data_IF_164801048321
#
_entry.id   IF_164801048321
#
_cell.length_a   1.000
_cell.length_b   1.000
_cell.length_c   1.000
_cell.angle_alpha   90.00
_cell.angle_beta   90.00
_cell.angle_gamma   90.00
#
_symmetry.space_group_name_H-M   'P 1'
#
loop_
_entity.id
_entity.type
_entity.pdbx_description
1 polymer ?
#
# COMPACT_ATOMS: atom_id res chain seq x y z
N UNK A 1 -18.80 -30.02 7.07
CA UNK A 1 -17.52 -29.92 7.26
C UNK A 1 -16.93 -28.02 6.89
N UNK A 2 -17.41 -27.28 7.32
CA UNK A 2 -16.76 -26.23 6.47
C UNK A 2 -14.75 -25.66 6.65
N UNK A 3 -14.61 -26.08 5.16
CA UNK A 3 -13.35 -25.97 5.02
C UNK A 3 -12.68 -25.35 4.30
N UNK A 4 -11.84 -23.95 5.61
CA UNK A 4 -11.59 -22.55 5.28
C UNK A 4 -10.03 -22.92 5.59
N UNK A 5 -9.38 -21.84 4.68
CA UNK A 5 -8.05 -21.39 4.15
C UNK A 5 -7.63 -20.10 5.52
N UNK A 6 -7.21 -20.51 6.28
CA UNK A 6 -6.34 -19.73 7.14
C UNK A 6 -5.39 -18.95 6.43
N UNK A 7 -4.61 -17.62 5.50
CA UNK A 7 -3.88 -17.42 5.42
C UNK A 7 -3.64 -16.39 6.73
N UNK A 8 -2.80 -16.97 7.73
CA UNK A 8 -2.05 -15.81 8.65
C UNK A 8 -0.79 -15.24 8.25
N UNK A 9 -0.81 -13.93 7.78
CA UNK A 9 0.45 -13.23 7.00
C UNK A 9 0.68 -12.42 8.43
N UNK A 10 1.55 -12.74 9.33
CA UNK A 10 2.53 -11.87 10.26
C UNK A 10 3.47 -10.66 9.44
N UNK A 11 3.10 -9.69 8.73
CA UNK A 11 3.94 -8.59 8.41
C UNK A 11 4.24 -7.57 9.48
N UNK A 12 5.81 -7.60 9.76
CA UNK A 12 6.53 -6.59 9.96
C UNK A 12 6.63 -5.66 8.73
N UNK A 13 5.83 -4.97 8.35
CA UNK A 13 6.11 -4.29 7.15
C UNK A 13 7.00 -3.13 7.63
N UNK A 14 8.25 -2.76 6.89
CA UNK A 14 9.36 -1.44 7.35
C UNK A 14 9.53 -0.60 5.93
N UNK A 15 8.80 -1.14 4.21
CA UNK A 15 9.05 -0.18 3.59
C UNK A 15 7.36 -0.55 2.64
N UNK A 16 7.31 0.97 2.73
CA UNK A 16 5.64 1.61 2.58
C UNK A 16 5.00 2.33 3.38
N UNK A 17 4.82 3.98 3.61
CA UNK A 17 4.30 4.44 3.89
C UNK A 17 3.56 3.86 5.42
N UNK A 18 3.20 2.81 5.61
CA UNK A 18 2.35 2.00 6.61
C UNK A 18 2.88 1.59 7.90
N UNK A 19 2.94 2.56 9.09
CA UNK A 19 3.64 2.02 9.89
C UNK A 19 3.07 0.53 10.43
N UNK A 20 4.17 -0.10 11.23
CA UNK A 20 4.33 -1.37 11.33
C UNK A 20 2.82 -2.25 12.07
N UNK A 21 2.09 -2.80 11.18
CA UNK A 21 0.67 -3.32 11.22
C UNK A 21 0.69 -5.21 11.42
N UNK A 22 -0.44 -5.42 12.33
CA UNK A 22 -0.58 -6.63 12.20
C UNK A 22 -1.93 -7.40 11.15
N UNK A 23 -1.73 -7.36 10.07
CA UNK A 23 -3.21 -8.33 8.99
C UNK A 23 -3.70 -9.19 9.38
N UNK A 24 -4.20 -9.54 8.86
CA UNK A 24 -4.79 -10.92 9.12
C UNK A 24 -6.15 -11.31 8.16
N UNK A 25 -6.22 -11.89 7.00
CA UNK A 25 -6.88 -12.14 6.17
C UNK A 25 -7.55 -13.88 6.60
N UNK A 26 -9.26 -14.02 6.23
CA UNK A 26 -9.96 -15.35 6.93
C UNK A 26 -10.64 -15.03 5.49
N UNK A 27 -11.00 -16.10 4.34
CA UNK A 27 -11.82 -15.92 3.34
C UNK A 27 -11.69 -14.35 2.70
N UNK A 28 -13.13 -13.73 2.33
CA UNK A 28 -13.20 -12.64 1.90
C UNK A 28 -13.10 -11.55 3.12
N UNK A 29 -12.59 -11.62 4.28
CA UNK A 29 -11.97 -10.73 5.19
C UNK A 29 -10.69 -10.41 5.47
N UNK A 30 -10.50 -9.01 5.67
CA UNK A 30 -9.01 -9.28 6.37
C UNK A 30 -9.08 -7.89 7.91
N UNK A 31 -8.74 -8.15 8.59
CA UNK A 31 -8.37 -7.24 10.06
C UNK A 31 -7.12 -7.22 9.67
N UNK A 32 -7.01 -5.74 9.93
CA UNK A 32 -5.68 -5.37 9.98
C UNK A 32 -5.53 -4.57 11.16
N UNK A 33 -4.97 -4.58 12.24
CA UNK A 33 -4.40 -3.88 13.60
C UNK A 33 -2.46 -2.75 12.78
N UNK A 34 -2.98 -1.71 12.97
CA UNK A 34 -2.09 -0.74 12.50
C UNK A 34 -2.14 0.51 13.79
N UNK A 35 -1.19 1.63 13.95
CA UNK A 35 -1.23 2.74 15.13
C UNK A 35 -2.51 3.88 14.49
N UNK A 36 -2.93 4.00 15.38
CA UNK A 36 -4.37 5.39 15.26
C UNK A 36 -3.85 6.73 14.83
N UNK A 37 -3.66 7.35 13.67
CA UNK A 37 -3.46 8.56 13.13
C UNK A 37 -5.06 9.58 13.37
N UNK A 38 -4.36 11.06 13.13
CA UNK A 38 -4.82 12.28 13.34
C UNK A 38 -6.19 11.99 12.45
N UNK A 39 -6.44 11.30 11.32
CA UNK A 39 -7.11 11.38 10.14
C UNK A 39 -8.07 10.55 10.24
N UNK A 40 -8.27 9.45 10.83
CA UNK A 40 -8.37 8.25 11.31
C UNK A 40 -9.35 8.65 12.34
N UNK A 41 -10.66 8.72 10.94
CA UNK A 41 -12.47 9.09 12.13
C UNK A 41 -12.70 7.26 11.78
N UNK A 42 -13.72 6.82 12.63
CA UNK A 42 -14.01 5.82 12.83
C UNK A 42 -15.31 6.01 11.43
N UNK A 43 -15.07 4.91 10.35
CA UNK A 43 -15.74 4.79 9.26
C UNK A 43 -16.90 3.35 9.78
N UNK A 44 -17.80 3.38 8.42
CA UNK A 44 -18.64 1.81 8.60
C UNK A 44 -18.65 1.54 7.34
N UNK A 45 -18.38 0.62 7.23
CA UNK A 45 -18.74 0.29 5.38
C UNK A 45 -18.58 1.07 4.26
N UNK A 46 -17.79 2.15 4.08
CA UNK A 46 -17.23 2.52 3.08
C UNK A 46 -17.24 1.95 2.08
N UNK A 47 -17.06 1.84 0.85
CA UNK A 47 -17.12 1.33 -0.19
C UNK A 47 -15.79 1.81 -0.99
N UNK A 48 -14.95 0.99 -0.89
CA UNK A 48 -13.57 1.56 -1.39
C UNK A 48 -13.09 0.63 -2.66
N UNK A 49 -12.01 0.96 -3.76
CA UNK A 49 -11.90 0.41 -5.15
C UNK A 49 -12.84 0.26 -5.83
N UNK A 50 -13.58 0.97 -6.35
CA UNK A 50 -14.56 0.74 -7.14
C UNK A 50 -16.20 -0.38 -6.69
N UNK A 51 -16.29 -0.60 -5.22
CA UNK A 51 -16.51 -1.16 -4.84
C UNK A 51 -16.47 -2.26 -4.63
N UNK A 52 -15.16 -2.98 -4.68
CA UNK A 52 -14.29 -4.39 -4.46
C UNK A 52 -14.35 -4.88 -3.07
N UNK A 53 -14.13 -3.50 -2.17
CA UNK A 53 -14.37 -3.56 -0.40
C UNK A 53 -15.22 -2.69 -0.32
N UNK A 54 -15.18 -3.30 1.17
CA UNK A 54 -16.21 -2.25 2.14
C UNK A 54 -14.93 -2.24 3.77
N UNK A 55 -14.67 -1.12 3.74
CA UNK A 55 -14.04 -0.40 4.60
C UNK A 55 -14.51 -0.33 5.50
N UNK A 56 -14.26 -0.48 7.45
CA UNK A 56 -14.53 -0.09 8.01
C UNK A 56 -13.78 0.04 9.27
N UNK A 57 -13.58 1.03 9.63
CA UNK A 57 -12.03 1.75 10.52
C UNK A 57 -12.57 1.99 11.73
N UNK A 58 -11.89 1.56 12.94
CA UNK A 58 -12.52 1.90 14.67
C UNK A 58 -11.23 1.82 15.33
N UNK A 59 -10.92 3.66 15.31
CA UNK A 59 -10.07 3.57 16.15
C UNK A 59 -10.12 3.91 17.89
N UNK A 60 -9.24 2.78 18.16
CA UNK A 60 -9.69 2.67 19.91
C UNK A 60 -8.14 2.80 20.45
N UNK A 61 -8.22 3.62 21.05
CA UNK A 61 -7.18 4.36 22.00
C UNK A 61 -5.50 4.85 21.29
N UNK A 62 -4.51 4.23 21.21
CA UNK A 62 -3.52 4.09 20.08
C UNK A 62 -3.58 3.31 18.91
N UNK A 63 -4.48 2.53 18.47
CA UNK A 63 -4.01 1.39 17.91
C UNK A 63 -5.90 2.11 16.91
N UNK A 64 -5.36 1.52 15.49
CA UNK A 64 -6.80 1.80 14.69
C UNK A 64 -7.10 0.56 13.86
N UNK A 65 -8.23 -0.09 14.44
CA UNK A 65 -8.84 -1.73 13.71
C UNK A 65 -9.01 -1.42 12.46
N UNK A 66 -8.45 -1.66 11.19
CA UNK A 66 -9.44 -1.70 10.11
C UNK A 66 -9.96 -2.75 9.64
N UNK A 67 -10.87 -2.92 9.21
CA UNK A 67 -11.75 -3.87 8.90
C UNK A 67 -12.35 -4.23 7.31
N UNK A 68 -11.51 -4.84 6.23
CA UNK A 68 -11.91 -5.01 5.22
C UNK A 68 -12.84 -6.42 4.61
N UNK A 69 -14.14 -5.87 4.03
CA UNK A 69 -14.57 -7.09 3.69
C UNK A 69 -15.29 -6.85 2.28
N UNK A 70 -14.41 -8.08 1.61
CA UNK A 70 -14.07 -8.23 0.29
C UNK A 70 -16.04 -8.31 -0.61
N UNK A 71 -16.16 -7.54 -0.73
CA UNK A 71 -17.63 -7.54 -1.45
C UNK A 71 -17.75 -8.48 -3.26
N UNK A 72 -16.38 -8.68 -3.97
CA UNK A 72 -16.27 -9.37 -5.16
C UNK A 72 -15.07 -9.42 -5.04
N UNK A 73 -14.74 -10.71 -5.30
CA UNK A 73 -13.63 -10.89 -5.90
C UNK A 73 -12.82 -10.51 -7.28
N UNK A 74 -11.56 -10.81 -7.25
CA UNK A 74 -10.93 -10.08 -8.29
C UNK A 74 -11.70 -10.42 -9.72
N UNK A 75 -11.55 -11.89 -9.54
CA UNK A 75 -11.91 -12.73 -10.58
C UNK A 75 -13.48 -12.09 -11.03
N UNK A 76 -14.67 -11.99 -9.96
CA UNK A 76 -15.43 -11.83 -9.96
C UNK A 76 -15.97 -10.41 -10.74
N UNK A 77 -15.19 -9.75 -10.32
CA UNK A 77 -14.77 -7.66 -10.64
C UNK A 77 -14.85 -7.26 -12.21
N UNK A 78 -13.86 -8.68 -12.69
CA UNK A 78 -13.30 -8.60 -14.13
C UNK A 78 -13.81 -9.42 -14.81
N UNK A 79 -14.59 -10.47 -14.38
CA UNK A 79 -15.66 -11.22 -15.39
C UNK A 79 -14.58 -12.66 -16.04
N UNK A 80 -13.49 -12.85 -14.74
CA UNK A 80 -12.65 -13.77 -15.03
C UNK A 80 -13.28 -14.89 -15.38
N UNK A 81 -12.93 -16.30 -15.81
CA UNK A 81 -12.66 -17.72 -15.45
C UNK A 81 -13.18 -17.87 -14.12
N UNK A 82 -14.01 -18.96 -13.64
CA UNK A 82 -14.28 -19.52 -12.52
C UNK A 82 -12.81 -20.25 -11.74
N UNK A 83 -11.59 -20.03 -12.31
CA UNK A 83 -10.34 -20.98 -11.50
C UNK A 83 -10.05 -19.44 -10.99
N UNK A 84 -10.00 -18.27 -11.44
CA UNK A 84 -9.85 -17.11 -10.67
C UNK A 84 -10.43 -16.36 -10.24
N UNK A 85 -11.72 -16.72 -9.58
CA UNK A 85 -12.67 -16.20 -8.50
C UNK A 85 -12.25 -17.19 -7.50
N UNK A 86 -11.17 -17.66 -6.67
CA UNK A 86 -11.00 -18.13 -5.72
C UNK A 86 -10.31 -16.75 -4.76
N UNK A 87 -10.80 -17.20 -3.30
CA UNK A 87 -9.89 -16.16 -2.20
C UNK A 87 -8.76 -15.88 -1.93
N UNK A 88 -8.24 -17.16 -2.59
CA UNK A 88 -6.66 -17.36 -2.67
C UNK A 88 -6.04 -16.81 -3.24
N UNK A 89 -6.64 -16.58 -4.67
CA UNK A 89 -6.08 -16.00 -6.13
C UNK A 89 -6.56 -14.48 -5.67
N UNK A 90 -7.28 -14.11 -5.15
CA UNK A 90 -7.64 -12.23 -4.41
C UNK A 90 -5.96 -12.09 -3.94
N UNK A 91 -5.82 -13.42 -2.68
CA UNK A 91 -4.08 -13.13 -2.34
C UNK A 91 -2.98 -12.07 -2.86
N UNK A 92 -2.89 -13.64 -4.16
CA UNK A 92 -1.83 -13.05 -4.81
C UNK A 92 -1.80 -12.19 -5.98
N UNK A 93 -3.21 -11.52 -6.35
CA UNK A 93 -3.15 -9.98 -7.26
C UNK A 93 -2.71 -9.26 -5.94
N UNK A 94 -3.63 -9.07 -4.57
CA UNK A 94 -3.17 -8.19 -3.91
C UNK A 94 -1.58 -7.74 -3.34
N UNK A 95 -1.04 -9.18 -2.99
CA UNK A 95 0.31 -9.26 -2.67
C UNK A 95 1.58 -8.88 -4.70
N UNK A 96 0.69 -9.28 -5.70
CA UNK A 96 1.60 -8.81 -7.01
C UNK A 96 1.58 -7.60 -6.90
N UNK A 97 0.72 -6.62 -6.68
CA UNK A 97 0.65 -5.49 -7.15
C UNK A 97 1.20 -4.45 -5.96
N UNK A 98 1.77 -5.54 -4.70
CA UNK A 98 2.72 -4.51 -3.25
C UNK A 98 3.68 -5.10 -3.98
N UNK A 99 3.95 -5.74 -4.55
CA UNK A 99 5.58 -6.56 -5.01
C UNK A 99 5.84 -6.14 -6.73
N UNK A 100 5.22 -5.21 -6.91
CA UNK A 100 4.91 -4.78 -8.52
C UNK A 100 6.72 -4.47 -9.09
N UNK A 101 6.91 -3.36 -8.29
CA UNK A 101 8.22 -2.26 -8.86
C UNK A 101 9.28 -2.89 -8.19
N UNK A 102 9.55 -4.00 -7.13
CA UNK A 102 10.32 -5.30 -6.55
C UNK A 102 10.59 -5.83 -8.38
N UNK A 103 9.56 -6.59 -8.73
CA UNK A 103 9.45 -7.69 -9.77
C UNK A 103 9.87 -7.33 -10.81
N UNK A 104 9.33 -6.07 -11.18
CA UNK A 104 9.62 -5.50 -12.57
C UNK A 104 11.46 -4.77 -12.33
N UNK A 105 11.13 -4.28 -11.42
CA UNK A 105 13.77 -3.93 -11.29
C UNK A 105 14.08 -5.45 -11.29
N UNK A 106 13.73 -6.43 -10.66
CA UNK A 106 14.60 -7.52 -10.38
C UNK A 106 14.17 -8.50 -12.47
N UNK A 107 13.09 -7.91 -13.11
CA UNK A 107 13.03 -8.33 -14.04
C UNK A 107 14.24 -7.58 -15.09
N UNK A 108 13.96 -6.86 -14.89
CA UNK A 108 14.82 -5.22 -15.73
C UNK A 108 16.67 -5.84 -15.69
N UNK A 109 17.03 -5.89 -14.34
CA UNK A 109 18.42 -6.29 -13.59
C UNK A 109 18.60 -7.77 -14.39
N UNK A 110 17.84 -8.33 -14.02
CA UNK A 110 18.32 -10.19 -14.85
C UNK A 110 17.86 -9.89 -16.38
N UNK A 111 17.41 -9.10 -16.96
CA UNK A 111 17.79 -9.01 -18.71
C UNK A 111 19.00 -8.19 -18.71
N UNK A 112 19.04 -7.04 -18.39
CA UNK A 112 20.74 -6.29 -18.27
C UNK A 112 22.28 -7.14 -18.40
N UNK A 113 21.69 -8.19 -17.37
CA UNK A 113 23.24 -8.95 -16.96
C UNK A 113 22.75 -10.38 -17.43
N UNK A 114 21.65 -11.39 -17.49
CA UNK A 114 21.71 -13.04 -16.94
C UNK A 114 20.92 -13.09 -18.17
N UNK A 115 20.00 -12.48 -19.32
CA UNK A 115 19.74 -13.24 -20.19
C UNK A 115 20.37 -13.17 -20.97
N UNK A 116 19.79 -14.88 -21.78
CA UNK A 116 20.13 -15.02 -23.53
C UNK A 116 20.33 -14.27 -24.12
N UNK A 117 19.04 -13.34 -24.32
CA UNK A 117 18.96 -12.20 -25.18
C UNK A 117 20.27 -11.05 -24.91
N UNK A 118 20.81 -10.88 -26.32
CA UNK A 118 21.46 -9.74 -25.82
C UNK A 118 21.05 -8.41 -26.02
N UNK A 119 21.27 -7.68 -24.68
CA UNK A 119 20.84 -6.24 -24.31
C UNK A 119 21.75 -5.30 -24.77
N UNK A 120 21.98 -4.58 -25.81
CA UNK A 120 22.14 -3.38 -26.25
C UNK A 120 22.21 -2.81 -25.54
N UNK A 121 23.21 -1.48 -25.86
CA UNK A 121 23.53 -0.10 -24.78
C UNK A 121 22.25 0.90 -24.74
N UNK A 122 21.36 0.88 -26.09
CA UNK A 122 20.27 1.57 -26.26
C UNK A 122 19.16 0.47 -25.11
N UNK A 123 18.79 -0.20 -24.97
CA UNK A 123 18.06 -1.22 -24.21
C UNK A 123 18.83 -1.01 -22.17
N UNK A 124 19.98 -1.33 -22.34
CA UNK A 124 20.59 -1.36 -21.28
C UNK A 124 20.27 -0.31 -20.00
N UNK A 125 20.53 1.10 -21.21
CA UNK A 125 20.07 2.34 -20.84
C UNK A 125 18.80 3.12 -20.26
N UNK A 126 17.45 2.62 -21.72
CA UNK A 126 15.93 2.73 -21.12
C UNK A 126 15.68 1.49 -19.88
N UNK A 127 16.42 0.30 -20.11
CA UNK A 127 15.92 -0.54 -18.73
C UNK A 127 16.61 0.05 -17.24
N UNK A 128 18.07 1.19 -17.69
CA UNK A 128 18.03 1.25 -16.08
C UNK A 128 17.41 2.46 -15.69
N UNK A 129 16.78 3.36 -17.07
CA UNK A 129 15.99 4.53 -16.82
C UNK A 129 14.56 4.08 -15.96
N UNK A 130 14.28 2.92 -16.30
CA UNK A 130 13.18 2.33 -16.02
C UNK A 130 13.55 2.12 -14.26
N UNK A 131 14.24 1.44 -14.40
CA UNK A 131 14.75 0.73 -12.58
C UNK A 131 14.91 2.32 -12.05
N UNK A 132 15.76 3.13 -12.20
CA UNK A 132 15.99 4.57 -11.68
C UNK A 132 14.38 5.26 -10.92
N UNK A 133 13.74 5.30 -11.84
CA UNK A 133 12.42 5.50 -12.12
C UNK A 133 11.60 4.74 -10.98
N UNK A 134 11.21 3.42 -11.37
CA UNK A 134 10.54 2.32 -10.65
C UNK A 134 11.21 2.20 -8.98
N UNK A 135 12.65 2.50 -8.72
CA UNK A 135 12.91 2.65 -7.49
C UNK A 135 12.95 4.23 -6.67
N UNK A 136 12.22 5.04 -7.43
CA UNK A 136 11.94 6.85 -6.37
C UNK A 136 11.07 6.46 -5.28
N UNK A 137 11.84 6.85 -4.36
CA UNK A 137 11.33 6.53 -2.90
C UNK A 137 9.88 7.47 -2.69
N UNK A 138 8.43 7.03 -1.79
CA UNK A 138 7.61 7.42 -1.72
C UNK A 138 8.05 8.56 -0.85
N UNK A 139 7.57 9.90 -1.22
CA UNK A 139 8.12 11.23 -0.76
C UNK A 139 7.88 10.96 0.88
N UNK A 140 8.78 10.80 2.00
CA UNK A 140 8.51 11.32 3.14
C UNK A 140 8.51 12.89 4.08
N UNK A 141 7.56 12.64 5.35
CA UNK A 141 8.19 14.13 5.78
C UNK A 141 9.56 15.18 5.97
N UNK A 142 9.67 15.80 5.93
CA UNK A 142 10.61 16.75 5.82
C UNK A 142 11.24 16.85 6.97
N UNK A 143 12.64 17.63 8.07
CA UNK A 143 12.54 17.68 8.79
C UNK A 143 11.71 18.78 9.86
N UNK A 144 11.87 19.77 8.76
CA UNK A 144 10.83 20.64 9.60
C UNK A 144 9.34 20.18 9.28
N UNK A 145 8.92 19.73 8.88
CA UNK A 145 7.49 18.75 9.00
C UNK A 145 6.87 18.32 10.40
N UNK A 146 8.11 17.19 10.70
CA UNK A 146 8.92 16.31 11.84
C UNK A 146 8.70 16.98 13.02
N UNK A 147 9.72 18.70 13.15
CA UNK A 147 9.73 19.50 14.18
C UNK A 147 8.05 20.08 14.46
N UNK A 148 7.21 20.00 13.43
CA UNK A 148 5.96 21.03 13.61
C UNK A 148 5.16 19.43 14.50
N UNK A 149 5.26 18.36 14.37
CA UNK A 149 4.91 17.03 14.87
C UNK A 149 5.19 17.03 16.29
N UNK A 150 6.73 17.34 16.70
CA UNK A 150 7.52 17.20 17.60
C UNK A 150 7.27 18.82 18.23
N UNK A 151 6.67 19.31 18.16
CA UNK A 151 6.22 20.80 19.27
C UNK A 151 5.36 20.92 19.62
N UNK A 152 4.54 19.89 18.49
CA UNK A 152 2.83 20.20 19.12
C UNK A 152 2.54 19.02 20.14
N UNK A 153 3.65 18.10 21.26
CA UNK A 153 3.40 17.49 21.76
C UNK A 153 2.77 15.87 21.09
N UNK A 154 2.89 15.01 22.23
CA UNK A 154 2.15 13.68 21.99
C UNK A 154 0.93 13.75 21.75
N UNK A 155 0.20 13.64 20.85
CA UNK A 155 -1.12 13.24 20.02
C UNK A 155 -2.04 12.44 21.05
N UNK A 156 -1.55 11.61 21.86
CA UNK A 156 -2.12 10.49 22.95
C UNK A 156 -1.78 10.81 23.73
N UNK A 157 -3.28 12.00 24.75
CA UNK A 157 -3.82 12.95 26.08
C UNK A 157 -4.33 11.98 26.63
N UNK A 158 -3.59 12.17 28.29
CA UNK A 158 -4.63 11.54 29.41
C UNK A 158 -5.58 12.56 29.87
N UNK A 159 -6.67 12.31 29.88
CA UNK A 159 -7.88 12.52 30.59
C UNK A 159 -8.39 11.85 31.60
N UNK A 160 -8.86 12.67 32.83
CA UNK A 160 -8.99 12.20 33.91
C UNK A 160 -8.08 11.38 34.47
N UNK A 161 -6.86 10.90 34.11
CA UNK A 161 -5.62 10.27 34.28
C UNK A 161 -5.91 8.91 34.29
N UNK A 162 -6.81 8.17 33.60
CA UNK A 162 -7.02 7.25 33.46
C UNK A 162 -7.71 6.91 31.74
N UNK A 163 -8.35 7.73 31.26
CA UNK A 163 -8.65 7.41 29.46
C UNK A 163 -7.75 8.07 28.97
N UNK A 164 -7.13 7.26 27.67
CA UNK A 164 -5.99 8.18 26.54
C UNK A 164 -7.18 8.21 25.48
N UNK A 165 -6.99 9.71 25.03
CA UNK A 165 -8.01 10.13 23.72
C UNK A 165 -6.88 11.17 23.07
N UNK A 166 -6.79 10.48 21.62
CA UNK A 166 -6.40 11.49 20.87
C UNK A 166 -6.88 12.64 20.70
N UNK A 167 -6.01 13.51 20.93
CA UNK A 167 -6.05 15.19 20.27
C UNK A 167 -6.53 15.51 19.27
N UNK A 168 -7.80 16.18 18.71
CA UNK A 168 -7.67 16.98 17.27
C UNK A 168 -6.36 17.68 16.36
N UNK A 169 -5.98 17.43 15.02
CA UNK A 169 -4.90 18.32 14.71
C UNK A 169 -4.83 19.27 14.39
N UNK A 170 -3.71 20.18 15.10
CA UNK A 170 -3.40 21.63 15.04
C UNK A 170 -3.78 21.85 13.11
N UNK A 171 -4.40 23.19 13.47
CA UNK A 171 -3.93 23.62 11.82
C UNK A 171 -2.59 23.64 11.04
N UNK A 172 -1.89 23.79 11.85
CA UNK A 172 -0.45 23.73 11.59
C UNK A 172 0.01 22.04 11.01
N UNK A 173 -0.27 20.72 11.87
CA UNK A 173 -0.74 19.54 11.43
C UNK A 173 -1.08 19.25 10.47
N UNK A 174 -2.59 19.64 10.36
CA UNK A 174 -3.52 19.87 8.82
C UNK A 174 -2.81 19.97 7.83
N UNK A 175 -1.88 21.34 8.04
CA UNK A 175 -1.37 22.16 6.78
C UNK A 175 -0.44 21.12 6.18
N UNK A 176 0.51 20.32 7.28
CA UNK A 176 1.57 19.63 7.18
C UNK A 176 0.94 18.36 6.05
N UNK A 177 -0.44 17.62 6.88
CA UNK A 177 -0.59 16.49 6.29
C UNK A 177 -0.91 16.84 4.93
N UNK A 178 -1.57 18.16 4.67
CA UNK A 178 -2.00 18.17 3.17
C UNK A 178 -1.22 18.75 2.37
N UNK A 179 0.12 19.36 2.53
CA UNK A 179 1.20 18.64 1.97
C UNK A 179 1.98 17.83 1.38
N UNK A 180 1.70 16.81 2.32
CA UNK A 180 2.17 15.75 2.25
C UNK A 180 1.74 14.77 1.24
N UNK A 181 0.06 15.05 1.76
CA UNK A 181 -1.14 13.93 0.01
C UNK A 181 -0.47 14.88 -0.49
N UNK A 182 -0.77 15.69 -1.36
CA UNK A 182 -0.52 16.47 -2.33
C UNK A 182 0.82 15.51 -3.13
N UNK A 183 2.41 15.47 -2.25
CA UNK A 183 3.43 14.95 -2.66
C UNK A 183 3.34 13.37 -2.91
N UNK A 184 2.81 12.78 -2.88
CA UNK A 184 2.02 11.44 -2.50
C UNK A 184 1.73 11.48 -3.58
N UNK A 185 0.70 12.23 -3.97
CA UNK A 185 -0.54 11.88 -5.14
C UNK A 185 0.35 12.14 -6.50
N UNK A 186 1.19 13.31 -6.43
CA UNK A 186 2.30 13.22 -7.58
C UNK A 186 3.08 12.28 -7.81
N UNK A 187 3.59 11.75 -6.72
CA UNK A 187 3.99 10.60 -6.94
C UNK A 187 3.63 9.09 -7.41
N UNK A 188 2.67 8.88 -6.73
CA UNK A 188 1.57 8.17 -6.94
C UNK A 188 1.44 8.48 -8.93
N UNK A 189 1.46 9.46 -9.33
CA UNK A 189 1.14 9.63 -10.48
C UNK A 189 2.22 8.86 -11.56
N UNK A 190 2.99 9.62 -11.26
CA UNK A 190 5.18 9.40 -11.56
C UNK A 190 4.75 7.45 -11.35
N UNK A 191 4.51 7.08 -10.67
CA UNK A 191 4.44 5.48 -10.37
C UNK A 191 3.89 5.06 -11.67
N UNK A 192 2.49 5.48 -11.65
CA UNK A 192 1.43 5.14 -12.39
C UNK A 192 2.20 4.86 -13.90
N UNK A 193 2.82 6.03 -14.26
CA UNK A 193 3.12 6.04 -15.46
C UNK A 193 4.57 5.57 -16.04
N UNK A 194 5.24 5.47 -14.90
CA UNK A 194 6.73 4.32 -14.88
C UNK A 194 6.01 3.06 -15.25
N UNK A 195 5.40 2.78 -14.48
CA UNK A 195 4.38 1.00 -14.34
C UNK A 195 3.76 0.46 -15.63
N UNK A 196 3.09 1.60 -16.16
CA UNK A 196 2.94 1.79 -17.79
C UNK A 196 3.72 1.62 -18.77
N UNK A 197 4.83 2.17 -18.35
CA UNK A 197 5.93 2.39 -20.12
C UNK A 197 7.06 1.12 -19.42
N UNK A 198 6.79 0.22 -18.13
CA UNK A 198 7.50 -1.17 -17.81
C UNK A 198 6.31 -2.25 -18.42
N UNK A 199 4.98 -1.94 -18.38
CA UNK A 199 4.50 -3.09 -19.49
C UNK A 199 4.70 -3.23 -20.56
N UNK A 200 4.96 -1.68 -21.72
CA UNK A 200 5.15 -1.61 -22.67
C UNK A 200 6.45 -2.59 -22.98
N UNK A 201 7.55 -2.32 -22.47
CA UNK A 201 8.73 -2.93 -22.46
C UNK A 201 8.65 -4.71 -22.33
N UNK A 202 7.80 -5.12 -21.65
CA UNK A 202 7.28 -6.79 -21.20
C UNK A 202 7.37 -7.78 -22.60
N UNK A 203 6.98 -7.44 -23.62
CA UNK A 203 7.53 -7.98 -24.97
C UNK A 203 8.86 -8.28 -24.94
N UNK A 204 9.30 -7.28 -25.31
CA UNK A 204 10.73 -7.39 -25.07
C UNK A 204 11.68 -8.11 -24.63
N UNK A 205 10.60 -8.12 -22.96
CA UNK A 205 11.58 -9.42 -21.70
C UNK A 205 11.50 -11.27 -22.62
N UNK A 206 10.37 -10.92 -23.02
CA UNK A 206 9.95 -12.22 -22.64
C UNK A 206 9.51 -12.80 -24.30
N UNK A 207 9.73 -12.14 -25.21
CA UNK A 207 9.33 -12.83 -26.92
C UNK A 207 10.91 -13.03 -27.51
#
# INVERSE_FOLDING_TARGET
MLDFTVALTLRARRDRDEEPGVAVTIGRRRIELRRHHSGDGPLWNRLERGGLYRRSLLPIGPIAIVYYRRSLTYGEAVGAPPRFTDAVFDWVIDEFDDSFNDLAIASLRYHQDWAITFCDGERRARYQDLIDRLSEPSPDFTDEERAVFAASGDRLVRVDGSRSMLRPPTDRERAVYAAQRERTAEWEQRMVETRRDFVGVMRELWS
#
